data_IF_899597554694
#
_entry.id   IF_899597554694
#
_cell.length_a   1.000
_cell.length_b   1.000
_cell.length_c   1.000
_cell.angle_alpha   90.00
_cell.angle_beta   90.00
_cell.angle_gamma   90.00
#
_symmetry.space_group_name_H-M   'P 1'
#
loop_
_entity.id
_entity.type
_entity.pdbx_description
1 polymer ?
#
# COMPACT_ATOMS: atom_id res chain seq x y z
N UNK A 1 26.82 33.61 34.77
CA UNK A 1 26.61 32.22 34.56
C UNK A 1 25.39 31.34 35.00
N UNK A 2 25.22 31.76 35.81
CA UNK A 2 24.00 30.51 36.39
C UNK A 2 23.11 31.15 35.31
N UNK A 3 22.57 32.12 34.80
CA UNK A 3 21.61 32.39 33.84
C UNK A 3 21.66 31.63 32.60
N UNK A 4 22.53 31.07 32.13
CA UNK A 4 23.07 30.49 30.81
C UNK A 4 23.21 29.62 30.97
N UNK A 5 23.06 28.77 32.16
CA UNK A 5 22.63 27.08 32.43
C UNK A 5 21.18 27.22 32.36
N UNK A 6 19.72 28.13 33.01
CA UNK A 6 18.44 28.27 32.82
C UNK A 6 18.10 28.21 31.59
N UNK A 7 18.84 28.60 30.58
CA UNK A 7 18.03 28.94 29.10
C UNK A 7 18.35 27.55 28.40
N UNK A 8 19.88 26.92 28.31
CA UNK A 8 20.26 25.91 27.93
C UNK A 8 19.17 24.84 28.52
N UNK A 9 18.96 24.66 29.73
CA UNK A 9 17.99 23.60 30.18
C UNK A 9 16.42 23.88 29.55
N UNK A 10 16.24 24.95 28.96
CA UNK A 10 14.75 24.79 28.51
C UNK A 10 14.90 24.67 26.98
N UNK A 11 16.13 24.97 26.35
CA UNK A 11 16.17 24.49 24.93
C UNK A 11 16.27 22.86 25.00
N UNK A 12 16.80 22.58 25.76
CA UNK A 12 17.05 20.80 26.04
C UNK A 12 15.83 20.12 26.03
N UNK A 13 14.75 20.66 27.15
CA UNK A 13 13.56 20.25 27.24
C UNK A 13 12.57 20.54 25.97
N UNK A 14 12.63 21.62 25.40
CA UNK A 14 11.50 21.81 24.28
C UNK A 14 12.60 20.91 22.97
N UNK A 15 13.61 20.53 23.19
CA UNK A 15 13.65 19.82 21.85
C UNK A 15 13.36 18.49 22.20
N UNK A 16 13.71 17.88 23.26
CA UNK A 16 12.82 16.45 23.67
C UNK A 16 11.52 16.46 23.78
N UNK A 17 10.66 17.09 23.82
CA UNK A 17 9.62 17.43 23.49
C UNK A 17 9.12 17.20 22.35
N UNK A 18 9.94 18.11 21.46
CA UNK A 18 9.74 18.16 19.93
C UNK A 18 9.98 16.54 19.47
N UNK A 19 11.48 16.00 20.21
CA UNK A 19 11.86 14.37 19.24
C UNK A 19 10.57 13.55 19.67
N UNK A 20 9.60 13.70 20.95
CA UNK A 20 8.77 13.22 21.75
C UNK A 20 7.90 12.82 20.47
N UNK A 21 6.84 13.89 19.79
CA UNK A 21 5.93 14.12 18.98
C UNK A 21 6.15 13.56 17.86
N UNK A 22 7.56 13.49 17.17
CA UNK A 22 7.76 12.83 16.14
C UNK A 22 8.01 11.72 16.01
N UNK A 23 8.25 11.03 16.92
CA UNK A 23 8.58 9.72 17.74
C UNK A 23 7.20 9.07 17.86
N UNK A 24 6.58 10.01 18.23
CA UNK A 24 4.74 8.82 18.46
C UNK A 24 4.32 8.75 17.82
N UNK A 25 4.23 9.45 16.49
CA UNK A 25 3.02 9.33 14.95
C UNK A 25 3.11 8.22 14.16
N UNK A 26 4.36 7.26 14.95
CA UNK A 26 4.94 5.97 13.87
C UNK A 26 3.60 4.98 13.98
N UNK A 27 3.33 5.26 15.87
CA UNK A 27 1.76 4.08 15.75
C UNK A 27 0.73 3.63 15.31
N UNK A 28 0.40 4.15 13.90
CA UNK A 28 -0.91 4.40 13.48
C UNK A 28 -1.06 2.35 12.93
N UNK A 29 -2.35 1.89 13.48
CA UNK A 29 -2.58 0.41 13.59
C UNK A 29 -2.49 -0.07 12.33
N UNK A 30 -1.39 -0.96 11.95
CA UNK A 30 -1.33 -1.67 10.56
C UNK A 30 -2.33 -2.75 10.71
N UNK A 31 -3.18 -2.61 9.17
CA UNK A 31 -4.63 -3.09 9.25
C UNK A 31 -3.66 -4.41 9.08
N UNK A 32 -4.30 -5.79 9.06
CA UNK A 32 -3.82 -6.83 8.62
C UNK A 32 -3.80 -6.90 7.19
N UNK A 33 -2.15 -7.38 6.89
CA UNK A 33 -2.16 -7.54 5.51
C UNK A 33 -2.96 -9.10 5.24
N UNK A 34 -3.96 -8.90 4.30
CA UNK A 34 -4.45 -10.53 4.23
C UNK A 34 -3.36 -11.81 3.25
N UNK A 35 -3.14 -12.35 4.49
CA UNK A 35 -1.52 -13.84 3.84
C UNK A 35 -2.05 -14.23 2.41
N UNK A 36 -3.44 -13.78 1.85
CA UNK A 36 -3.34 -14.45 0.22
C UNK A 36 -3.44 -13.16 -0.49
N UNK A 37 -2.71 -12.91 -1.57
CA UNK A 37 -2.76 -12.15 -2.43
C UNK A 37 -3.68 -11.75 -3.24
N UNK A 38 -4.18 -10.24 -3.10
CA UNK A 38 -5.54 -10.35 -4.45
C UNK A 38 -5.47 -10.41 -5.72
N UNK A 39 -6.02 -11.53 -6.58
CA UNK A 39 -5.38 -12.11 -7.65
C UNK A 39 -6.46 -11.26 -8.87
N UNK A 40 -5.86 -10.28 -9.10
CA UNK A 40 -6.47 -9.62 -10.68
C UNK A 40 -6.76 -10.06 -12.10
N UNK A 41 -7.36 -10.59 -12.83
CA UNK A 41 -7.06 -11.00 -14.12
C UNK A 41 -7.18 -9.61 -14.75
N UNK A 42 -6.24 -9.44 -15.51
CA UNK A 42 -6.45 -8.48 -16.86
C UNK A 42 -6.19 -9.02 -18.52
N UNK A 43 -6.53 -8.22 -19.33
CA UNK A 43 -6.18 -8.65 -20.83
C UNK A 43 -5.46 -7.34 -20.93
N UNK A 44 -4.21 -8.16 -21.96
CA UNK A 44 -2.79 -7.27 -22.35
C UNK A 44 -2.91 -5.56 -23.01
N UNK A 45 -4.50 -5.00 -22.80
CA UNK A 45 -4.31 -3.80 -23.50
C UNK A 45 -3.74 -3.03 -22.70
N UNK A 46 -3.28 -1.75 -23.71
CA UNK A 46 -2.66 -0.99 -23.09
C UNK A 46 -2.90 0.35 -21.51
N UNK A 47 -4.00 0.26 -21.82
CA UNK A 47 -4.79 0.90 -20.35
C UNK A 47 -5.03 0.23 -19.41
N UNK A 48 -4.27 -1.16 -19.24
CA UNK A 48 -4.49 -1.64 -18.10
C UNK A 48 -2.91 -1.54 -17.36
N UNK A 49 -1.93 -0.92 -18.27
CA UNK A 49 -0.54 -0.53 -17.91
C UNK A 49 -0.69 0.14 -16.03
N UNK A 50 -1.65 0.78 -15.84
CA UNK A 50 -2.11 1.07 -14.52
C UNK A 50 -1.97 0.50 -13.61
N UNK A 51 -2.48 -0.77 -13.77
CA UNK A 51 -2.32 -1.91 -12.40
C UNK A 51 -0.61 -1.84 -12.39
N UNK A 52 -0.09 -2.39 -13.19
CA UNK A 52 1.00 -2.83 -13.17
C UNK A 52 2.37 -1.19 -12.60
N UNK A 53 2.08 0.08 -12.94
CA UNK A 53 2.39 1.45 -12.36
C UNK A 53 2.27 1.47 -10.82
N UNK A 54 0.98 0.94 -10.62
CA UNK A 54 0.45 1.08 -9.23
C UNK A 54 1.24 0.02 -7.92
N UNK A 55 1.51 -1.29 -8.81
CA UNK A 55 2.26 -2.38 -8.23
C UNK A 55 3.78 -1.84 -7.86
N UNK A 56 4.27 -1.37 -8.88
CA UNK A 56 5.96 -0.66 -9.24
C UNK A 56 5.81 0.34 -8.10
N UNK A 57 4.63 1.11 -8.14
CA UNK A 57 5.29 2.49 -6.86
C UNK A 57 5.09 2.34 -5.55
N UNK A 58 4.34 0.88 -5.46
CA UNK A 58 3.84 0.60 -4.22
C UNK A 58 2.87 1.14 -3.84
N UNK A 59 1.29 1.47 -4.51
CA UNK A 59 0.40 2.01 -4.16
C UNK A 59 -0.19 0.73 -3.32
N UNK A 60 -0.70 -0.24 -3.82
CA UNK A 60 -1.14 -1.44 -3.15
C UNK A 60 -0.36 -1.59 -1.49
N UNK A 61 0.64 -1.88 -1.62
CA UNK A 61 1.37 -2.02 -0.55
C UNK A 61 1.13 -1.10 0.73
N UNK A 62 1.05 0.16 0.24
CA UNK A 62 0.27 1.48 1.52
C UNK A 62 -0.92 1.48 1.77
N UNK A 63 -1.72 0.72 0.90
CA UNK A 63 -2.93 0.16 1.13
C UNK A 63 -3.18 -1.17 2.00
N UNK A 64 -1.90 -1.78 2.37
CA UNK A 64 -1.53 -3.05 3.00
C UNK A 64 -2.55 -4.21 2.28
N UNK A 65 -2.50 -4.50 0.85
CA UNK A 65 -2.74 -5.42 -0.01
C UNK A 65 -1.45 -5.86 -0.92
N UNK A 66 -1.55 -7.01 -0.67
CA UNK A 66 -0.62 -7.87 -1.96
C UNK A 66 -1.86 -8.21 -3.14
N UNK A 67 -1.10 -7.79 -4.13
CA UNK A 67 -1.45 -7.68 -5.66
C UNK A 67 -1.06 -8.80 -6.67
N UNK A 68 -1.20 -9.41 -7.09
CA UNK A 68 -1.00 -10.28 -8.37
C UNK A 68 -1.75 -10.24 -9.19
N UNK A 69 -1.26 -9.73 -10.51
CA UNK A 69 -1.75 -9.39 -11.43
C UNK A 69 -1.29 -10.45 -12.63
N UNK A 70 -2.38 -10.87 -13.42
CA UNK A 70 -2.46 -11.85 -14.17
C UNK A 70 -3.23 -11.61 -15.70
N UNK A 71 -2.54 -12.19 -16.46
CA UNK A 71 -3.06 -11.74 -17.98
C UNK A 71 -3.68 -13.70 -18.50
N UNK A 72 -5.09 -12.35 -18.67
CA UNK A 72 -6.01 -13.01 -19.45
C UNK A 72 -6.83 -12.05 -20.41
N UNK A 73 -6.71 -13.41 -21.36
CA UNK A 73 -6.87 -12.40 -22.73
C UNK A 73 -8.51 -12.96 -23.47
N UNK A 74 -9.06 -14.13 -22.57
CA UNK A 74 -10.45 -14.23 -22.83
C UNK A 74 -11.11 -13.87 -21.71
N UNK A 75 -12.45 -13.65 -22.03
CA UNK A 75 -13.16 -13.02 -20.76
C UNK A 75 -14.78 -14.78 -20.42
N UNK A 76 -14.31 -15.40 -21.50
CA UNK A 76 -14.90 -16.68 -20.78
C UNK A 76 -14.13 -17.81 -20.14
N UNK A 77 -12.36 -17.67 -20.13
CA UNK A 77 -11.18 -18.08 -19.23
C UNK A 77 -11.68 -17.65 -18.11
N UNK A 78 -11.26 -15.59 -17.98
CA UNK A 78 -11.91 -14.82 -16.83
C UNK A 78 -12.76 -15.14 -16.29
N UNK A 79 -13.71 -15.69 -16.57
CA UNK A 79 -15.36 -15.97 -16.20
C UNK A 79 -15.01 -17.30 -15.15
N UNK A 80 -14.05 -18.31 -15.94
CA UNK A 80 -14.24 -19.74 -15.22
C UNK A 80 -13.01 -19.89 -14.14
N UNK A 81 -12.08 -19.22 -14.00
CA UNK A 81 -10.77 -18.84 -13.22
C UNK A 81 -11.55 -17.98 -11.62
N UNK A 82 -12.19 -16.73 -12.00
CA UNK A 82 -13.20 -16.57 -10.76
C UNK A 82 -14.26 -17.55 -10.43
N UNK A 83 -14.89 -18.71 -11.09
CA UNK A 83 -15.64 -19.16 -10.58
C UNK A 83 -14.82 -20.60 -9.82
N UNK A 84 -13.83 -20.43 -9.89
CA UNK A 84 -12.45 -21.80 -10.03
C UNK A 84 -11.52 -20.97 -8.28
N UNK A 85 -12.16 -20.32 -7.76
CA UNK A 85 -11.07 -19.36 -6.95
C UNK A 85 -9.94 -19.37 -7.60
N UNK A 86 -9.57 -19.19 -8.84
CA UNK A 86 -8.32 -18.97 -9.69
C UNK A 86 -7.83 -17.60 -9.69
N UNK A 87 -9.16 -16.56 -9.49
CA UNK A 87 -9.01 -15.22 -9.71
C UNK A 87 -10.02 -14.34 -8.69
N UNK A 88 -9.84 -13.24 -8.07
CA UNK A 88 -10.58 -12.55 -7.00
C UNK A 88 -11.54 -11.62 -7.72
N UNK A 89 -10.59 -10.56 -8.91
CA UNK A 89 -10.86 -9.59 -9.71
C UNK A 89 -10.91 -9.76 -11.46
N UNK A 90 -11.67 -9.05 -12.28
CA UNK A 90 -11.69 -9.40 -13.85
C UNK A 90 -11.47 -7.95 -13.90
N UNK A 91 -10.36 -7.37 -14.76
CA UNK A 91 -10.95 -5.94 -15.79
C UNK A 91 -10.63 -6.52 -16.93
N UNK A 92 -11.35 -6.61 -17.72
CA UNK A 92 -11.71 -6.81 -19.14
C UNK A 92 -12.49 -5.55 -20.15
N UNK A 93 -11.74 -5.58 -20.83
CA UNK A 93 -12.73 -4.60 -22.13
C UNK A 93 -13.55 -5.81 -22.90
N UNK A 94 -14.91 -5.31 -22.45
CA UNK A 94 -15.65 -6.02 -23.21
C UNK A 94 -15.59 -5.64 -24.68
N UNK A 95 -15.90 -6.37 -25.36
CA UNK A 95 -15.95 -5.94 -26.59
C UNK A 95 -16.95 -6.50 -27.60
#
# INVERSE_FOLDING_TARGET
MKKTYIILAVIIAGFIGIFLVLFGISNAPKTKTSTEPLRIGINPWIGHGLYYVAKEKGFFEKEQIAVEVIPVDDSGIGKQLIATNKLDALSLIHR
#
